data_IF_070026167195
#
_entry.id   IF_070026167195
#
_cell.length_a   1.000
_cell.length_b   1.000
_cell.length_c   1.000
_cell.angle_alpha   90.00
_cell.angle_beta   90.00
_cell.angle_gamma   90.00
#
_symmetry.space_group_name_H-M   'P 1'
#
loop_
_entity.id
_entity.type
_entity.pdbx_description
1 polymer ?
#
# COMPACT_ATOMS: atom_id res chain seq x y z
N UNK A 1 -12.20 -4.17 -60.91
CA UNK A 1 -12.99 -3.25 -59.32
C UNK A 1 -13.58 -3.75 -58.87
N UNK A 2 -15.20 -3.68 -59.54
CA UNK A 2 -16.49 -4.15 -58.19
C UNK A 2 -16.43 -5.41 -58.04
N UNK A 3 -16.01 -6.41 -58.81
CA UNK A 3 -15.73 -8.13 -58.04
C UNK A 3 -14.68 -7.95 -56.56
N UNK A 4 -14.15 -7.34 -56.45
CA UNK A 4 -12.99 -6.88 -55.11
C UNK A 4 -14.18 -6.40 -54.04
N UNK A 5 -14.98 -5.43 -54.50
CA UNK A 5 -15.55 -4.58 -53.60
C UNK A 5 -16.74 -5.48 -53.29
N UNK A 6 -17.72 -6.36 -53.74
CA UNK A 6 -18.67 -7.20 -53.96
C UNK A 6 -17.99 -8.49 -52.72
N UNK A 7 -16.82 -9.39 -52.95
CA UNK A 7 -16.56 -10.10 -52.28
C UNK A 7 -16.12 -9.21 -50.54
N UNK A 8 -15.65 -8.79 -50.81
CA UNK A 8 -15.37 -7.45 -49.23
C UNK A 8 -16.57 -7.07 -48.98
N UNK A 9 -17.54 -6.92 -49.24
CA UNK A 9 -18.82 -6.78 -49.19
C UNK A 9 -19.86 -7.91 -48.10
N UNK A 10 -19.85 -9.03 -49.22
CA UNK A 10 -20.35 -10.07 -48.57
C UNK A 10 -19.16 -10.69 -47.43
N UNK A 11 -17.97 -10.61 -47.23
CA UNK A 11 -17.30 -10.91 -46.16
C UNK A 11 -17.69 -9.95 -44.74
N UNK A 12 -17.60 -8.86 -45.33
CA UNK A 12 -17.92 -7.83 -43.89
C UNK A 12 -19.54 -8.53 -43.23
N UNK A 13 -20.17 -8.45 -44.64
CA UNK A 13 -21.99 -8.99 -43.49
C UNK A 13 -21.72 -10.56 -42.83
N UNK A 14 -21.32 -11.23 -43.10
CA UNK A 14 -21.12 -12.45 -42.71
C UNK A 14 -20.07 -12.09 -41.20
N UNK A 15 -19.32 -11.44 -41.18
CA UNK A 15 -18.62 -11.27 -39.73
C UNK A 15 -19.20 -10.45 -39.16
N UNK A 16 -20.39 -9.58 -39.43
CA UNK A 16 -21.52 -8.76 -39.07
C UNK A 16 -22.56 -9.69 -38.12
N UNK A 17 -22.63 -10.82 -39.16
CA UNK A 17 -23.83 -11.51 -38.61
C UNK A 17 -23.10 -12.80 -37.53
N UNK A 18 -21.81 -13.05 -37.69
CA UNK A 18 -21.25 -14.45 -36.85
C UNK A 18 -21.19 -13.61 -35.39
N UNK A 19 -20.72 -11.90 -35.27
CA UNK A 19 -20.57 -11.50 -34.27
C UNK A 19 -21.90 -11.17 -33.55
N UNK A 20 -23.16 -11.26 -34.51
CA UNK A 20 -24.40 -10.98 -33.92
C UNK A 20 -24.93 -12.20 -33.39
N UNK A 21 -24.86 -13.54 -33.61
CA UNK A 21 -25.08 -14.80 -33.29
C UNK A 21 -24.06 -15.31 -32.50
N UNK A 22 -23.01 -14.84 -31.70
CA UNK A 22 -21.78 -15.32 -31.37
C UNK A 22 -21.74 -13.67 -30.27
N UNK A 23 -22.58 -13.51 -29.56
CA UNK A 23 -22.22 -12.21 -28.88
C UNK A 23 -21.06 -12.58 -27.62
N UNK A 24 -20.18 -11.99 -27.31
CA UNK A 24 -19.05 -12.04 -26.59
C UNK A 24 -19.59 -12.19 -25.12
N UNK A 25 -19.47 -12.67 -24.63
CA UNK A 25 -20.02 -12.50 -23.17
C UNK A 25 -19.42 -12.01 -22.57
N UNK A 26 -20.02 -10.50 -21.86
CA UNK A 26 -18.99 -9.92 -21.39
C UNK A 26 -18.60 -10.31 -19.53
N UNK A 27 -17.64 -10.81 -19.69
CA UNK A 27 -17.04 -11.26 -17.92
C UNK A 27 -17.67 -10.40 -17.33
N UNK A 28 -18.56 -10.08 -16.51
CA UNK A 28 -18.70 -8.92 -15.69
C UNK A 28 -17.56 -8.63 -14.73
N UNK A 29 -17.03 -8.42 -14.52
CA UNK A 29 -15.63 -7.68 -13.77
C UNK A 29 -15.89 -7.96 -12.47
N UNK A 30 -14.95 -8.70 -12.09
CA UNK A 30 -15.36 -9.61 -10.46
C UNK A 30 -15.25 -8.61 -9.17
N UNK A 31 -16.04 -8.19 -9.01
CA UNK A 31 -16.10 -7.08 -7.40
C UNK A 31 -14.47 -7.43 -6.86
N UNK A 32 -13.90 -5.72 -7.45
CA UNK A 32 -12.68 -5.83 -6.61
C UNK A 32 -12.30 -5.49 -5.50
N UNK A 33 -11.33 -6.50 -4.73
CA UNK A 33 -11.23 -6.41 -3.27
C UNK A 33 -11.10 -5.00 -2.56
N UNK A 34 -10.19 -4.30 -3.35
CA UNK A 34 -9.45 -2.66 -3.07
C UNK A 34 -10.65 -1.49 -4.27
N UNK A 35 -10.86 -0.57 -3.04
CA UNK A 35 -11.11 0.61 -4.06
C UNK A 35 -10.28 1.57 -3.49
N UNK A 36 -10.20 2.59 -4.62
CA UNK A 36 -9.44 3.68 -4.74
C UNK A 36 -9.92 4.80 -4.26
N UNK A 37 -9.37 5.88 -3.26
CA UNK A 37 -9.93 7.06 -1.93
C UNK A 37 -8.98 8.03 -2.74
N UNK A 38 -9.96 9.43 -3.13
CA UNK A 38 -9.14 10.13 -3.23
C UNK A 38 -8.36 10.81 -1.31
N UNK A 39 -7.79 12.12 -1.84
CA UNK A 39 -6.94 13.28 -0.55
C UNK A 39 -8.25 13.32 0.12
N UNK A 40 -9.31 13.72 -0.50
CA UNK A 40 -10.60 14.31 0.45
C UNK A 40 -11.76 13.44 0.54
N UNK A 41 -10.93 12.00 0.70
CA UNK A 41 -12.15 10.60 1.26
C UNK A 41 -12.59 10.36 0.14
N UNK A 42 -12.91 10.48 -0.89
CA UNK A 42 -14.24 10.35 -1.90
C UNK A 42 -13.63 9.11 -2.56
N UNK A 43 -14.54 7.91 -2.87
CA UNK A 43 -13.95 6.71 -3.47
C UNK A 43 -14.13 7.09 -5.03
N UNK A 44 -13.52 6.69 -5.76
CA UNK A 44 -13.25 6.79 -7.18
C UNK A 44 -12.88 5.13 -7.74
N UNK A 45 -13.36 5.35 -9.50
CA UNK A 45 -13.13 4.31 -10.25
C UNK A 45 -11.88 3.28 -10.01
N UNK A 46 -11.40 2.31 -9.90
CA UNK A 46 -9.92 1.56 -9.74
C UNK A 46 -9.27 1.47 -10.81
N UNK A 47 -9.70 2.39 -12.11
CA UNK A 47 -9.05 2.56 -13.14
C UNK A 47 -8.74 4.30 -13.21
N UNK A 48 -9.45 4.83 -12.28
CA UNK A 48 -8.90 6.58 -11.84
C UNK A 48 -7.90 6.47 -10.82
N UNK A 49 -7.47 7.69 -11.15
CA UNK A 49 -6.29 8.22 -10.47
C UNK A 49 -6.21 10.74 -10.29
N UNK A 50 -5.71 10.92 -9.39
CA UNK A 50 -5.23 10.26 -8.59
C UNK A 50 -5.44 9.56 -7.38
N UNK A 51 -5.23 8.83 -6.55
CA UNK A 51 -5.62 8.42 -5.04
C UNK A 51 -4.37 8.38 -4.16
N UNK A 52 -5.03 8.63 -3.07
CA UNK A 52 -3.99 8.96 -1.83
C UNK A 52 -4.09 7.63 -0.99
N UNK A 53 -5.19 7.01 -0.66
CA UNK A 53 -5.74 6.15 0.10
C UNK A 53 -6.40 4.78 -0.83
N UNK A 54 -5.79 3.50 -0.12
CA UNK A 54 -6.78 2.42 -0.73
C UNK A 54 -7.46 1.30 0.36
N UNK A 55 -8.95 1.81 0.33
CA UNK A 55 -9.98 0.88 1.53
C UNK A 55 -9.71 -0.64 1.40
N UNK A 56 -9.08 -1.66 1.82
CA UNK A 56 -9.81 -3.05 1.37
C UNK A 56 -10.93 -3.43 2.66
N UNK A 57 -11.75 -3.88 1.05
CA UNK A 57 -13.12 -3.99 1.24
C UNK A 57 -13.43 -5.31 2.23
N UNK A 58 -12.22 -5.93 1.94
CA UNK A 58 -11.96 -7.50 2.96
C UNK A 58 -12.03 -6.91 4.21
N UNK A 59 -11.10 -6.54 4.85
CA UNK A 59 -10.88 -5.95 6.61
C UNK A 59 -11.19 -4.59 6.93
N UNK A 60 -12.03 -3.91 5.67
CA UNK A 60 -12.58 -2.91 6.66
C UNK A 60 -11.30 -1.46 6.81
N UNK A 61 -10.25 -1.86 6.44
CA UNK A 61 -9.26 -1.20 6.51
C UNK A 61 -8.72 -0.17 5.48
N UNK A 62 -8.39 1.03 6.06
CA UNK A 62 -7.96 2.27 4.68
C UNK A 62 -6.72 2.79 4.93
N UNK A 63 -5.86 2.08 3.88
CA UNK A 63 -4.62 2.13 4.01
C UNK A 63 -4.02 3.41 3.23
N UNK A 64 -3.01 4.00 4.16
CA UNK A 64 -2.20 5.35 3.37
C UNK A 64 -1.56 4.67 1.91
N UNK A 65 -1.48 5.54 0.92
CA UNK A 65 -0.68 5.14 -0.36
C UNK A 65 0.70 6.09 -0.07
N UNK A 66 2.07 5.29 -0.11
CA UNK A 66 2.99 6.34 -0.42
C UNK A 66 3.17 7.00 -2.25
N UNK A 67 4.07 7.56 -1.94
CA UNK A 67 4.32 8.80 -3.23
C UNK A 67 6.05 8.96 -3.30
N UNK A 68 6.40 9.67 -4.37
CA UNK A 68 7.68 10.56 -4.39
C UNK A 68 8.02 11.72 -5.21
N UNK A 69 6.92 12.46 -3.95
CA UNK A 69 7.02 13.57 -3.56
C UNK A 69 7.91 14.73 -2.86
N UNK A 70 9.36 13.79 -1.81
CA UNK A 70 9.88 14.21 -1.13
C UNK A 70 9.23 15.11 0.19
N UNK A 71 7.68 14.70 0.23
CA UNK A 71 6.97 14.92 1.42
C UNK A 71 6.69 14.19 2.27
N UNK A 72 6.13 14.26 3.14
CA UNK A 72 5.98 12.82 4.46
C UNK A 72 5.35 12.12 4.17
N UNK A 73 5.08 12.01 2.90
CA UNK A 73 4.28 10.52 2.45
C UNK A 73 5.01 10.13 0.98
N UNK A 74 6.44 10.60 1.06
CA UNK A 74 7.42 9.74 0.39
C UNK A 74 7.81 8.53 1.05
N UNK A 75 8.21 7.20 -0.32
CA UNK A 75 8.38 6.16 0.16
C UNK A 75 9.92 5.76 0.43
N UNK A 76 10.84 7.11 0.24
CA UNK A 76 12.17 6.76 0.62
C UNK A 76 12.36 6.68 1.95
N UNK A 77 11.84 7.49 2.73
CA UNK A 77 11.61 7.90 4.27
C UNK A 77 11.69 6.46 5.24
N UNK A 78 12.59 6.50 6.02
CA UNK A 78 12.39 5.82 6.88
C UNK A 78 12.68 6.41 8.40
N UNK A 79 12.02 5.59 9.29
CA UNK A 79 11.69 5.96 10.22
C UNK A 79 11.96 4.93 11.85
N UNK A 80 12.50 5.53 13.26
CA UNK A 80 12.58 4.62 13.91
C UNK A 80 10.93 4.38 14.64
N UNK A 81 11.02 3.04 15.20
CA UNK A 81 10.06 2.96 16.28
C UNK A 81 9.60 3.86 17.47
N UNK A 82 8.58 4.83 17.24
CA UNK A 82 8.30 5.38 18.58
C UNK A 82 7.02 5.70 18.58
N UNK A 83 6.21 5.28 19.85
CA UNK A 83 5.37 5.86 19.88
C UNK A 83 4.79 7.01 20.65
N UNK A 84 5.74 7.84 21.26
CA UNK A 84 5.79 9.18 22.07
C UNK A 84 5.99 8.70 23.51
N UNK A 85 6.01 7.60 23.51
CA UNK A 85 6.56 7.36 25.26
C UNK A 85 7.32 6.07 25.33
N UNK A 86 7.50 4.99 24.17
CA UNK A 86 8.59 3.84 23.56
C UNK A 86 8.81 3.69 22.77
N UNK A 87 10.26 3.37 22.81
CA UNK A 87 11.36 2.96 21.11
C UNK A 87 12.28 3.80 21.57
N UNK A 88 12.54 4.69 20.42
CA UNK A 88 14.01 5.15 20.05
C UNK A 88 13.28 6.98 19.18
N UNK A 89 13.13 7.89 19.63
CA UNK A 89 12.91 8.78 18.35
C UNK A 89 14.29 9.47 17.46
N UNK A 90 13.84 10.20 16.47
CA UNK A 90 15.02 10.32 16.10
C UNK A 90 16.19 9.39 15.25
N UNK A 91 15.89 8.69 15.02
CA UNK A 91 16.82 7.61 14.13
C UNK A 91 16.35 6.96 12.99
N UNK A 92 15.35 7.69 12.09
CA UNK A 92 15.49 7.20 11.00
C UNK A 92 15.68 8.08 9.71
N UNK A 93 15.52 8.07 8.13
CA UNK A 93 16.11 8.93 7.28
C UNK A 93 14.31 9.31 6.31
N UNK A 94 14.49 10.96 6.95
CA UNK A 94 13.70 11.48 6.16
C UNK A 94 13.68 13.55 5.96
N UNK A 95 14.38 13.66 4.28
CA UNK A 95 15.38 14.95 4.07
C UNK A 95 14.14 15.92 4.49
N UNK A 96 12.65 15.86 4.83
CA UNK A 96 12.01 17.09 4.47
C UNK A 96 11.98 17.87 5.91
N UNK A 97 12.56 17.56 6.85
CA UNK A 97 12.96 18.08 7.92
C UNK A 97 13.99 17.77 8.82
N UNK A 98 14.98 18.51 9.69
CA UNK A 98 16.35 18.30 10.33
C UNK A 98 16.08 17.48 11.41
N UNK A 99 15.15 16.92 11.98
CA UNK A 99 15.12 15.76 12.99
C UNK A 99 13.56 15.37 12.89
N UNK A 100 13.33 14.46 13.46
CA UNK A 100 11.56 13.85 13.86
C UNK A 100 11.52 13.03 12.76
N UNK A 101 12.47 11.91 11.74
CA UNK A 101 11.97 10.97 11.60
C UNK A 101 11.42 9.53 12.60
N UNK A 102 10.73 9.20 13.26
CA UNK A 102 10.05 8.29 13.94
C UNK A 102 8.18 7.93 13.24
N UNK A 103 7.94 7.18 13.68
CA UNK A 103 6.70 6.60 13.67
C UNK A 103 5.53 7.52 14.40
N UNK A 104 6.27 8.13 15.61
CA UNK A 104 5.02 9.19 16.32
C UNK A 104 4.75 10.56 15.33
N UNK A 105 5.98 10.80 14.82
CA UNK A 105 5.78 11.87 14.00
C UNK A 105 5.04 11.79 12.74
N UNK A 106 5.63 10.72 12.20
CA UNK A 106 4.70 10.38 10.78
C UNK A 106 3.20 10.64 11.33
N UNK A 107 3.00 9.75 12.10
CA UNK A 107 1.52 9.47 12.42
C UNK A 107 0.72 10.48 12.62
N UNK A 108 1.67 11.76 14.24
CA UNK A 108 1.38 12.83 14.12
C UNK A 108 0.74 13.86 12.75
N UNK A 109 1.65 13.92 12.08
CA UNK A 109 1.35 14.74 10.48
C UNK A 109 0.50 14.28 9.86
N UNK A 110 0.34 13.53 9.60
CA UNK A 110 -0.77 12.27 8.52
C UNK A 110 -2.14 12.76 9.13
N UNK A 111 -2.01 12.80 10.76
CA UNK A 111 -3.38 12.91 11.16
C UNK A 111 -3.48 14.55 10.91
N UNK A 112 -2.73 15.47 11.23
CA UNK A 112 -2.83 17.02 11.03
C UNK A 112 -3.17 17.29 9.34
N UNK A 113 -2.47 16.71 8.21
CA UNK A 113 -2.97 16.80 7.34
C UNK A 113 -4.28 16.05 6.73
N UNK A 114 -5.37 15.60 7.77
CA UNK A 114 -6.75 14.72 7.50
C UNK A 114 -6.16 13.96 5.97
N UNK A 115 -5.25 13.24 5.89
CA UNK A 115 -5.37 12.00 4.48
C UNK A 115 -6.22 11.61 4.55
N UNK A 116 -6.93 11.31 3.00
CA UNK A 116 -8.29 10.98 3.14
C UNK A 116 -9.52 11.51 3.80
N UNK A 117 -9.42 12.39 4.11
CA UNK A 117 -10.48 13.03 4.78
C UNK A 117 -10.80 12.14 6.48
N UNK A 118 -9.33 11.98 6.69
CA UNK A 118 -9.08 10.84 8.20
C UNK A 118 -7.85 11.15 8.89
N UNK A 119 -8.34 11.73 10.48
CA UNK A 119 -7.54 12.44 11.67
C UNK A 119 -7.23 10.82 12.49
N UNK A 120 -7.33 10.11 12.40
CA UNK A 120 -7.30 8.66 13.28
C UNK A 120 -6.53 7.63 12.86
N UNK A 121 -5.54 8.52 11.65
CA UNK A 121 -4.16 7.38 11.70
C UNK A 121 -3.56 6.37 11.92
N UNK A 122 -3.43 5.45 12.38
CA UNK A 122 -1.95 4.83 12.98
C UNK A 122 -1.37 4.12 12.63
N UNK A 123 0.16 3.23 13.19
CA UNK A 123 0.76 2.14 12.76
C UNK A 123 -0.18 0.74 12.36
N UNK A 124 -0.04 0.21 11.63
CA UNK A 124 -0.94 -1.18 11.71
C UNK A 124 -0.22 -2.39 12.79
N UNK A 125 -1.36 -3.02 13.00
CA UNK A 125 -1.07 -4.12 13.73
C UNK A 125 0.30 -5.48 12.89
N UNK A 126 0.64 -6.18 13.24
CA UNK A 126 1.18 -7.57 12.51
C UNK A 126 0.59 -7.97 11.46
N UNK A 127 -0.87 -8.46 12.27
CA UNK A 127 -2.03 -9.14 11.45
C UNK A 127 -2.62 -8.33 10.20
N UNK A 128 -2.49 -6.67 10.65
CA UNK A 128 -3.50 -5.82 9.79
C UNK A 128 -2.71 -5.80 8.27
N UNK A 129 -1.08 -5.58 8.64
CA UNK A 129 0.13 -5.33 7.94
C UNK A 129 -0.07 -6.58 6.98
N UNK A 130 0.50 -7.76 7.60
CA UNK A 130 0.52 -9.12 7.29
C UNK A 130 -0.74 -9.51 5.97
N UNK A 131 -1.89 -8.55 5.97
CA UNK A 131 -3.02 -8.74 5.17
C UNK A 131 -3.07 -8.37 3.66
N UNK A 132 -1.44 -7.46 3.79
CA UNK A 132 -1.35 -6.96 2.16
C UNK A 132 -0.10 -7.68 1.62
N UNK A 133 -0.12 -8.79 2.06
CA UNK A 133 0.68 -9.34 1.97
C UNK A 133 0.34 -10.48 0.34
N UNK A 134 0.84 -9.81 -1.03
CA UNK A 134 1.04 -10.77 -1.92
C UNK A 134 2.02 -11.20 -2.30
N UNK A 135 2.16 -13.15 -1.92
CA UNK A 135 3.07 -13.77 -2.04
C UNK A 135 3.64 -14.62 -4.46
N UNK A 136 2.02 -13.85 -4.25
CA UNK A 136 1.98 -14.31 -6.34
C UNK A 136 2.65 -13.45 -7.10
N UNK A 137 3.17 -11.41 -6.04
CA UNK A 137 4.17 -11.45 -6.80
C UNK A 137 5.30 -11.50 -7.29
N UNK A 138 5.96 -11.55 -8.23
CA UNK A 138 7.08 -12.18 -9.07
C UNK A 138 8.53 -11.83 -7.56
N UNK A 139 9.21 -12.19 -7.92
CA UNK A 139 10.88 -11.98 -7.17
C UNK A 139 11.42 -10.73 -7.79
N UNK A 140 11.92 -9.83 -7.03
CA UNK A 140 12.30 -8.78 -7.50
C UNK A 140 11.44 -7.27 -7.09
N UNK A 141 10.35 -7.76 -7.10
CA UNK A 141 8.94 -6.58 -6.91
C UNK A 141 9.22 -6.86 -5.26
N UNK A 142 7.82 -5.79 -4.84
CA UNK A 142 7.52 -5.83 -3.34
C UNK A 142 6.18 -6.77 -3.42
N UNK A 143 6.15 -7.66 -2.21
CA UNK A 143 5.05 -8.27 -2.45
C UNK A 143 3.87 -7.74 -1.68
N UNK A 144 3.31 -6.93 -2.55
CA UNK A 144 1.78 -6.44 -2.55
C UNK A 144 1.35 -5.88 -3.76
N UNK A 145 -0.21 -5.90 -4.05
CA UNK A 145 -0.67 -5.18 -5.08
C UNK A 145 -0.12 -3.99 -5.72
N UNK A 146 0.95 -3.78 -6.32
CA UNK A 146 1.22 -2.80 -6.97
C UNK A 146 0.91 -1.45 -7.88
N UNK A 147 -0.18 -2.08 -8.47
CA UNK A 147 -1.76 -1.07 -8.76
C UNK A 147 -2.33 -0.25 -8.14
N UNK A 148 -2.45 -0.84 -6.59
CA UNK A 148 -3.18 0.09 -5.58
C UNK A 148 -2.12 0.65 -4.82
N UNK A 149 -0.66 0.30 -4.73
CA UNK A 149 0.30 0.28 -3.71
C UNK A 149 1.82 0.37 -4.85
N UNK A 150 1.53 1.25 -5.26
CA UNK A 150 2.77 2.02 -6.55
C UNK A 150 4.02 2.12 -6.29
N UNK A 151 3.79 2.59 -4.54
CA UNK A 151 5.22 3.18 -4.18
C UNK A 151 5.63 2.33 -2.88
N UNK A 152 5.29 0.95 -2.80
CA UNK A 152 5.70 0.29 -1.66
C UNK A 152 7.10 -0.01 -1.97
N UNK A 153 8.23 -0.07 -1.22
CA UNK A 153 9.51 -0.33 -1.33
C UNK A 153 9.68 -1.98 -0.97
N UNK A 154 10.70 -2.75 -1.32
CA UNK A 154 10.88 -4.05 -0.79
C UNK A 154 11.68 -3.43 0.22
N UNK A 155 11.65 -4.32 2.10
CA UNK A 155 12.13 -3.87 2.91
C UNK A 155 10.66 -3.71 4.25
N UNK A 156 11.58 -3.76 5.49
CA UNK A 156 10.81 -4.20 6.77
C UNK A 156 10.24 -2.72 7.06
N UNK A 157 9.12 -2.80 7.13
CA UNK A 157 7.44 -1.99 7.67
C UNK A 157 7.22 -2.12 8.87
N UNK A 158 7.09 -1.46 9.69
CA UNK A 158 6.83 -1.15 10.88
C UNK A 158 5.19 -1.47 11.42
N UNK A 159 5.53 -2.47 12.55
CA UNK A 159 4.18 -2.75 13.24
C UNK A 159 3.81 -1.94 14.44
N UNK A 160 2.69 -1.50 15.33
CA UNK A 160 2.38 -1.72 16.27
C UNK A 160 2.85 -2.37 17.12
N UNK A 161 2.67 -4.12 17.07
CA UNK A 161 3.14 -4.75 17.90
C UNK A 161 4.48 -4.74 18.16
N UNK A 162 5.09 -4.19 19.99
CA UNK A 162 6.00 -4.30 20.42
C UNK A 162 6.40 -4.42 21.81
N UNK A 163 7.38 -4.01 22.35
CA UNK A 163 7.80 -5.01 23.52
C UNK A 163 8.22 -6.39 23.55
N UNK A 164 8.65 -6.84 22.20
CA UNK A 164 8.83 -8.40 22.00
C UNK A 164 10.64 -8.11 21.88
N UNK A 165 10.70 -9.07 23.38
CA UNK A 165 12.28 -9.80 23.44
C UNK A 165 12.95 -9.67 22.25
N UNK A 166 14.52 -9.07 22.10
CA UNK A 166 15.75 -9.19 21.04
C UNK A 166 16.23 -10.76 21.41
N UNK A 167 16.05 -11.54 20.26
CA UNK A 167 17.13 -12.74 20.03
C UNK A 167 18.93 -12.65 19.69
N UNK A 168 19.15 -12.87 20.09
CA UNK A 168 20.94 -12.99 19.33
C UNK A 168 21.65 -11.87 19.65
N UNK A 169 22.56 -11.33 18.25
CA UNK A 169 23.42 -10.05 18.52
C UNK A 169 22.44 -8.91 18.85
N UNK A 170 21.13 -8.86 19.07
CA UNK A 170 20.30 -7.82 19.66
C UNK A 170 19.71 -7.89 20.94
N UNK A 171 20.39 -9.22 21.41
CA UNK A 171 19.61 -9.35 22.83
C UNK A 171 19.67 -8.44 23.98
N UNK A 172 21.13 -7.58 23.74
CA UNK A 172 21.43 -6.51 24.70
C UNK A 172 20.70 -5.09 24.74
N UNK A 173 20.15 -4.97 23.41
CA UNK A 173 18.93 -3.88 22.97
C UNK A 173 17.76 -4.05 23.97
N UNK A 174 17.84 -5.13 24.68
CA UNK A 174 16.34 -5.59 25.72
C UNK A 174 15.15 -6.22 24.66
N UNK A 175 14.38 -5.30 24.20
CA UNK A 175 12.88 -5.24 23.51
C UNK A 175 13.02 -4.53 22.18
N UNK A 176 12.17 -4.41 21.08
CA UNK A 176 11.93 -3.95 20.10
C UNK A 176 10.68 -4.06 19.52
N UNK A 177 9.96 -3.56 18.26
CA UNK A 177 8.89 -4.05 17.72
C UNK A 177 9.24 -5.15 16.15
N UNK A 178 7.88 -5.61 16.17
CA UNK A 178 7.70 -6.26 14.49
C UNK A 178 7.71 -5.44 13.52
N UNK A 179 8.19 -6.27 12.64
CA UNK A 179 8.36 -5.30 11.55
C UNK A 179 7.31 -6.63 10.48
N UNK A 180 6.68 -5.80 9.08
CA UNK A 180 6.77 -7.01 8.27
C UNK A 180 7.85 -6.47 6.86
N UNK A 181 8.36 -7.69 6.20
CA UNK A 181 9.04 -7.50 5.30
C UNK A 181 8.44 -7.55 3.79
N UNK A 182 8.43 -6.63 3.25
CA UNK A 182 7.82 -6.74 2.07
C UNK A 182 8.50 -7.83 0.78
N UNK A 183 9.49 -7.96 0.74
CA UNK A 183 10.89 -8.49 0.04
C UNK A 183 9.89 -10.10 0.06
N UNK A 184 9.95 -10.77 1.04
CA UNK A 184 9.48 -11.97 1.08
C UNK A 184 8.06 -12.65 2.26
N UNK A 185 7.90 -11.61 3.04
CA UNK A 185 6.20 -11.39 3.79
C UNK A 185 6.47 -11.98 4.62
N UNK A 186 8.40 -11.95 5.32
CA UNK A 186 8.14 -12.72 6.61
C UNK A 186 8.09 -11.59 7.32
N UNK A 187 7.68 -11.58 9.24
CA UNK A 187 7.71 -11.01 10.27
C UNK A 187 9.08 -10.94 10.69
N UNK A 188 9.65 -9.75 11.14
CA UNK A 188 10.76 -9.68 12.33
C UNK A 188 10.81 -9.10 13.37
N UNK A 189 11.55 -9.46 14.22
CA UNK A 189 11.35 -8.06 15.36
C UNK A 189 12.80 -7.45 15.21
N UNK A 190 12.65 -6.25 15.62
CA UNK A 190 14.07 -5.26 14.78
C UNK A 190 13.79 -4.21 16.36
N UNK A 191 15.34 -4.52 16.45
CA UNK A 191 15.57 -2.99 17.56
C UNK A 191 14.57 -1.70 17.19
N UNK A 192 14.28 -1.13 18.85
CA UNK A 192 13.10 0.36 18.51
C UNK A 192 14.24 1.77 17.09
N UNK A 193 15.39 1.36 17.23
CA UNK A 193 16.27 1.92 16.68
C UNK A 193 16.07 1.93 15.31
N UNK A 194 15.93 0.71 14.74
CA UNK A 194 16.64 0.61 13.28
C UNK A 194 15.53 1.72 12.46
N UNK A 195 16.05 2.10 11.40
CA UNK A 195 15.16 2.50 10.15
C UNK A 195 14.44 1.57 9.62
N UNK A 196 12.94 1.80 9.76
CA UNK A 196 12.45 0.60 8.26
C UNK A 196 10.95 1.83 8.48
N UNK A 197 10.68 1.71 7.05
CA UNK A 197 9.57 2.17 6.05
C UNK A 197 7.80 2.13 6.79
N UNK A 198 6.92 2.78 6.70
CA UNK A 198 5.77 2.68 7.17
C UNK A 198 5.34 2.82 6.32
N UNK A 199 3.30 2.17 6.67
CA UNK A 199 2.32 2.56 5.78
C UNK A 199 1.43 2.85 7.03
N UNK A 200 0.76 3.53 7.32
CA UNK A 200 -0.32 3.86 8.29
C UNK A 200 -2.16 3.43 7.58
N UNK A 201 -2.45 2.88 8.43
CA UNK A 201 -3.86 2.30 8.71
C UNK A 201 -4.67 3.09 9.63
N UNK A 202 -5.81 3.61 9.34
CA UNK A 202 -7.19 3.88 9.81
C UNK A 202 -8.81 2.60 9.55
N UNK A 203 -9.76 2.57 10.05
CA UNK A 203 -10.74 2.13 9.97
C UNK A 203 -11.52 2.91 8.73
N UNK A 204 -12.49 1.95 7.97
CA UNK A 204 -13.15 2.44 7.20
C UNK A 204 -14.60 2.93 8.13
N UNK A 205 -15.14 3.85 7.78
CA UNK A 205 -16.21 3.91 8.21
C UNK A 205 -17.30 3.60 7.11
#
# INVERSE_FOLDING_TARGET
MIKRLSILATLISSLVVIAYFNPIEQEEPQPSRWQKITMGGQPIDIWSGPWSCVLDKKTGLLWEVKTDSENIHDSYWSYSWFDGKRGVPDRGDCFFEDSRCDSFDHVTRTNAESLCGRSDWRVPTTDELSTLINLSVPNGQAKISGGFFPRVRKGDYWTADHSIPLSGFYSRLGEGANAVDFRDGQVKTLPYRNAAFLILVTQAQ
#
